data_IF_643580137342
#
_entry.id   IF_643580137342
#
_cell.length_a   1.000
_cell.length_b   1.000
_cell.length_c   1.000
_cell.angle_alpha   90.00
_cell.angle_beta   90.00
_cell.angle_gamma   90.00
#
_symmetry.space_group_name_H-M   'P 1'
#
loop_
_entity.id
_entity.type
_entity.pdbx_description
1 polymer ?
#
# COMPACT_ATOMS: atom_id res chain seq x y z
N UNK A 1 16.23 25.77 -3.22
CA UNK A 1 14.42 26.30 -3.73
C UNK A 1 14.15 26.65 -4.96
N UNK A 2 14.55 27.96 -6.00
CA UNK A 2 13.77 27.74 -6.74
C UNK A 2 13.83 26.77 -7.80
N UNK A 3 15.14 25.98 -8.28
CA UNK A 3 14.61 25.07 -9.09
C UNK A 3 13.95 24.17 -8.92
N UNK A 4 13.35 23.64 -7.62
CA UNK A 4 12.17 22.48 -7.30
C UNK A 4 10.80 23.62 -7.88
N UNK A 5 10.74 25.05 -7.33
CA UNK A 5 9.53 25.80 -7.46
C UNK A 5 9.50 25.68 -9.09
N UNK A 6 10.25 25.68 -10.20
CA UNK A 6 10.21 26.11 -11.79
C UNK A 6 10.31 24.67 -11.85
N UNK A 7 10.31 23.30 -11.18
CA UNK A 7 10.44 22.06 -11.57
C UNK A 7 8.88 21.62 -11.49
N UNK A 8 8.08 22.36 -10.48
CA UNK A 8 6.51 22.19 -10.28
C UNK A 8 5.77 23.26 -10.86
N UNK A 9 6.48 24.38 -11.20
CA UNK A 9 5.83 25.41 -12.16
C UNK A 9 5.35 24.14 -13.57
N UNK A 10 6.67 23.91 -14.31
CA UNK A 10 7.00 22.82 -15.18
C UNK A 10 5.65 21.61 -15.31
N UNK A 11 5.66 21.44 -14.31
CA UNK A 11 4.84 19.95 -13.88
C UNK A 11 3.17 20.46 -14.07
N UNK A 12 3.08 21.11 -13.34
CA UNK A 12 1.59 21.50 -13.37
C UNK A 12 1.23 22.95 -14.92
N UNK A 13 2.30 23.11 -15.59
CA UNK A 13 1.87 23.61 -16.93
C UNK A 13 0.96 23.10 -17.69
N UNK A 14 1.18 21.91 -18.42
CA UNK A 14 0.92 21.45 -19.35
C UNK A 14 -0.98 20.91 -19.51
N UNK A 15 -1.26 21.41 -17.58
CA UNK A 15 -2.61 20.97 -17.47
C UNK A 15 -2.52 19.24 -17.55
N UNK A 16 -1.84 18.19 -16.81
CA UNK A 16 -2.04 17.14 -17.09
C UNK A 16 -2.73 16.72 -16.68
N UNK A 17 -3.79 15.32 -17.02
CA UNK A 17 -4.62 14.72 -16.48
C UNK A 17 -3.77 13.86 -15.16
N UNK A 18 -3.01 13.44 -15.19
CA UNK A 18 -2.34 12.84 -14.04
C UNK A 18 -1.38 13.83 -13.23
N UNK A 19 -1.21 13.84 -11.92
CA UNK A 19 0.09 14.67 -11.49
C UNK A 19 0.47 13.49 -10.38
N UNK A 20 2.36 12.95 -10.63
CA UNK A 20 2.17 12.19 -9.79
C UNK A 20 3.80 13.06 -8.77
N UNK A 21 3.57 12.86 -7.71
CA UNK A 21 4.34 14.21 -6.66
C UNK A 21 5.27 13.57 -5.88
N UNK A 22 6.24 13.08 -5.42
CA UNK A 22 6.97 12.57 -4.64
C UNK A 22 8.31 13.62 -3.88
N UNK A 23 7.38 13.39 -2.59
CA UNK A 23 7.88 14.53 -1.69
C UNK A 23 8.49 16.04 -2.13
N UNK A 24 6.92 16.62 -2.33
CA UNK A 24 6.64 17.88 -2.96
C UNK A 24 7.24 19.15 -2.16
N UNK A 25 7.22 18.79 -1.16
CA UNK A 25 7.14 20.03 0.15
C UNK A 25 8.62 19.94 0.95
N UNK A 26 9.41 19.28 0.16
CA UNK A 26 11.02 18.99 0.82
C UNK A 26 11.78 20.06 0.11
N UNK A 27 12.15 20.78 0.92
CA UNK A 27 13.41 22.11 0.84
C UNK A 27 12.26 23.22 0.55
N UNK A 28 10.94 23.58 0.67
CA UNK A 28 10.24 24.14 0.04
C UNK A 28 9.77 25.41 1.42
N UNK A 29 9.93 26.61 1.26
CA UNK A 29 9.96 27.51 2.40
C UNK A 29 8.02 27.74 2.31
N UNK A 30 7.94 27.82 3.28
CA UNK A 30 5.90 27.89 3.72
C UNK A 30 5.79 28.82 2.57
N UNK A 31 6.06 29.71 2.20
CA UNK A 31 4.32 30.30 1.52
C UNK A 31 4.59 29.67 0.13
N UNK A 32 5.82 29.20 -0.31
CA UNK A 32 6.23 28.41 -1.50
C UNK A 32 4.24 26.38 -1.41
N UNK A 33 4.63 26.42 -0.04
CA UNK A 33 4.01 25.14 0.66
C UNK A 33 2.81 25.33 0.36
N UNK A 34 2.43 26.43 0.72
CA UNK A 34 0.91 27.31 0.67
C UNK A 34 0.33 27.32 -0.71
N UNK A 35 1.16 27.94 -1.24
CA UNK A 35 0.64 28.05 -3.24
C UNK A 35 0.82 26.89 -3.39
N UNK A 36 1.57 25.88 -3.41
CA UNK A 36 1.04 24.58 -3.65
C UNK A 36 0.06 23.66 -3.43
N UNK A 37 -0.25 23.75 -2.20
CA UNK A 37 -1.89 23.51 -1.84
C UNK A 37 -3.01 24.35 -2.15
N UNK A 38 -2.69 25.68 -2.68
CA UNK A 38 -3.74 26.25 -3.45
C UNK A 38 -4.07 26.09 -4.50
N UNK A 39 -2.99 25.67 -5.34
CA UNK A 39 -2.84 24.84 -6.68
C UNK A 39 -3.41 23.50 -6.82
N UNK A 40 -2.94 22.87 -6.08
CA UNK A 40 -3.23 21.30 -6.07
C UNK A 40 -4.75 21.04 -5.55
N UNK A 41 -4.98 22.00 -4.76
CA UNK A 41 -7.20 21.97 -4.50
C UNK A 41 -7.18 22.35 -5.64
N UNK A 42 -7.47 23.23 -6.54
CA UNK A 42 -8.05 24.06 -7.93
C UNK A 42 -7.58 23.15 -8.91
N UNK A 43 -6.59 22.03 -8.87
CA UNK A 43 -6.46 21.07 -10.25
C UNK A 43 -7.52 20.35 -10.27
N UNK A 44 -7.70 19.73 -11.99
CA UNK A 44 -8.71 18.90 -12.12
C UNK A 44 -8.05 17.28 -12.75
N UNK A 45 -6.61 17.41 -12.18
CA UNK A 45 -5.79 16.17 -12.32
C UNK A 45 -6.22 14.99 -11.44
N UNK A 46 -5.86 13.94 -11.60
CA UNK A 46 -5.66 13.48 -10.70
C UNK A 46 -4.18 13.44 -10.03
N UNK A 47 -4.31 13.36 -8.92
CA UNK A 47 -3.09 13.83 -7.83
C UNK A 47 -2.67 12.20 -7.44
N UNK A 48 -1.38 11.96 -7.45
CA UNK A 48 -0.79 10.78 -6.50
C UNK A 48 0.11 11.49 -6.04
N UNK A 49 -0.17 11.30 -3.86
CA UNK A 49 0.80 12.62 -3.69
C UNK A 49 1.89 11.56 -2.52
N UNK A 50 3.01 11.29 -2.10
CA UNK A 50 4.19 11.03 -1.41
C UNK A 50 4.40 12.13 -0.43
N UNK A 51 4.05 11.93 0.52
CA UNK A 51 4.98 13.13 1.77
C UNK A 51 4.92 12.88 2.94
N UNK A 52 5.75 13.30 3.64
CA UNK A 52 5.86 13.17 5.50
C UNK A 52 5.06 14.63 6.19
N UNK A 53 4.46 15.34 5.10
CA UNK A 53 3.91 16.62 5.79
C UNK A 53 2.44 15.86 5.95
N UNK A 54 2.11 15.83 6.93
CA UNK A 54 0.87 15.17 7.72
C UNK A 54 -0.14 16.49 7.19
N UNK A 55 -0.26 17.59 7.75
CA UNK A 55 -1.09 18.61 7.16
C UNK A 55 -1.37 19.00 5.71
N UNK A 56 -0.41 18.53 4.73
CA UNK A 56 -0.26 18.80 3.46
C UNK A 56 -1.07 17.64 3.11
N UNK A 57 -0.82 16.09 3.42
CA UNK A 57 -1.43 15.09 2.97
C UNK A 57 -3.34 15.74 3.35
N UNK A 58 -3.27 15.77 4.91
CA UNK A 58 -4.98 16.22 5.15
C UNK A 58 -5.83 16.91 4.27
N UNK A 59 -4.36 18.27 4.22
CA UNK A 59 -5.88 19.17 3.03
C UNK A 59 -5.89 18.77 1.93
N UNK A 60 -5.06 17.74 0.99
CA UNK A 60 -4.92 17.39 -0.46
C UNK A 60 -5.53 15.93 -0.58
N UNK A 61 -5.40 15.12 0.40
CA UNK A 61 -6.03 13.44 0.14
C UNK A 61 -7.31 13.50 0.29
N UNK A 62 -8.29 12.51 -0.97
CA UNK A 62 -9.16 12.01 -0.25
C UNK A 62 -9.27 10.81 -0.43
N UNK A 63 -8.40 10.25 -0.63
CA UNK A 63 -7.97 8.87 -0.37
C UNK A 63 -6.85 8.81 0.15
N UNK A 64 -6.26 7.39 0.66
CA UNK A 64 -4.58 6.95 1.53
C UNK A 64 -4.82 5.84 1.06
N UNK A 65 -3.39 5.61 0.33
CA UNK A 65 -3.03 4.34 0.40
C UNK A 65 -1.52 3.76 1.07
N UNK A 66 -1.92 2.95 2.17
CA UNK A 66 -0.50 2.26 3.26
C UNK A 66 -0.13 1.13 2.48
N UNK A 67 1.06 1.28 2.41
CA UNK A 67 1.91 0.31 2.16
C UNK A 67 3.29 0.03 3.59
N UNK A 68 2.85 -1.33 3.49
CA UNK A 68 3.16 -1.82 5.21
C UNK A 68 3.62 -3.32 4.40
N UNK A 69 4.75 -3.67 5.10
CA UNK A 69 5.52 -5.42 4.83
C UNK A 69 4.93 -5.60 3.58
N UNK A 70 5.62 -4.91 2.81
CA UNK A 70 4.69 -5.61 1.16
C UNK A 70 3.26 -5.64 0.98
N UNK A 71 2.40 -5.37 1.81
CA UNK A 71 1.13 -5.12 2.03
C UNK A 71 0.84 -4.01 1.31
N UNK A 72 -0.29 -3.63 0.37
CA UNK A 72 -0.41 -2.47 0.25
C UNK A 72 -1.95 -2.30 0.02
N UNK A 73 -2.46 -1.20 1.52
CA UNK A 73 -3.98 -1.73 1.61
C UNK A 73 -4.17 -0.08 1.21
N UNK A 74 -5.65 0.34 0.70
CA UNK A 74 -6.60 1.65 -0.01
C UNK A 74 -7.26 2.30 1.52
N UNK A 75 -7.45 3.18 2.12
CA UNK A 75 -8.60 3.57 2.59
C UNK A 75 -9.40 5.01 1.65
N UNK A 76 -10.93 4.71 1.89
CA UNK A 76 -11.32 5.58 0.53
C UNK A 76 -11.68 7.14 1.13
N UNK A 77 -10.77 7.10 1.92
CA UNK A 77 -10.62 8.67 3.44
C UNK A 77 -9.60 9.19 2.86
N UNK A 78 -9.42 10.62 3.45
CA UNK A 78 -8.34 11.56 3.44
C UNK A 78 -7.61 10.94 4.62
N UNK A 79 -6.28 11.55 4.59
CA UNK A 79 -5.25 11.06 5.68
C UNK A 79 -5.54 11.74 7.07
N UNK A 80 -6.83 12.01 7.55
CA UNK A 80 -7.30 12.61 8.89
C UNK A 80 -7.66 11.42 9.03
N UNK A 81 -8.15 10.74 8.45
CA UNK A 81 -8.76 9.16 9.01
C UNK A 81 -7.73 7.94 9.04
N UNK A 82 -6.57 8.26 9.06
CA UNK A 82 -5.65 7.39 8.68
C UNK A 82 -4.94 6.44 9.42
N UNK A 83 -5.04 7.28 10.96
CA UNK A 83 -4.32 6.65 12.14
C UNK A 83 -4.84 6.03 12.67
N UNK A 84 -6.56 6.26 12.71
CA UNK A 84 -7.70 5.35 13.73
C UNK A 84 -7.75 3.81 12.77
N UNK A 85 -8.09 4.21 11.52
CA UNK A 85 -7.92 3.20 10.67
C UNK A 85 -6.88 1.98 10.50
N UNK A 86 -5.81 2.71 10.39
CA UNK A 86 -4.39 1.82 10.63
C UNK A 86 -4.07 1.04 12.26
N UNK A 87 -4.28 1.77 13.23
CA UNK A 87 -4.73 1.39 14.55
C UNK A 87 -5.47 0.04 15.02
N UNK A 88 -6.70 0.44 14.20
CA UNK A 88 -8.16 -0.69 13.99
C UNK A 88 -7.45 -1.58 13.12
N UNK A 89 -6.72 -1.57 12.54
CA UNK A 89 -6.09 -2.52 11.57
C UNK A 89 -5.57 -3.48 12.35
N UNK A 90 -4.31 -3.11 13.33
CA UNK A 90 -2.96 -3.16 13.44
C UNK A 90 -3.68 -4.07 15.04
N UNK A 91 -4.73 -3.96 15.89
CA UNK A 91 -5.74 -4.65 16.49
C UNK A 91 -6.08 -5.70 16.01
N UNK A 92 -6.86 -5.57 15.70
CA UNK A 92 -7.37 -6.92 14.83
C UNK A 92 -6.53 -7.99 14.14
N UNK A 93 -5.04 -7.39 13.57
CA UNK A 93 -4.04 -8.48 13.11
C UNK A 93 -3.54 -8.76 14.43
N UNK A 94 -3.38 -7.86 15.53
CA UNK A 94 -2.76 -8.83 17.34
C UNK A 94 -3.75 -9.48 17.83
N UNK A 95 -4.83 -9.63 17.46
CA UNK A 95 -6.15 -10.55 18.22
C UNK A 95 -6.23 -11.71 17.58
N UNK A 96 -6.30 -11.38 16.20
CA UNK A 96 -5.85 -12.94 15.06
C UNK A 96 -4.72 -13.90 15.35
N UNK A 97 -3.62 -12.90 15.64
CA UNK A 97 -2.32 -13.89 16.34
C UNK A 97 -2.42 -14.16 17.74
N UNK A 98 -2.74 -13.61 18.52
CA UNK A 98 -3.11 -14.35 19.10
C UNK A 98 -3.88 -15.72 19.82
N UNK A 99 -5.07 -15.49 18.79
CA UNK A 99 -6.00 -16.78 18.76
C UNK A 99 -5.10 -17.87 17.76
N UNK A 100 -4.39 -17.11 16.49
CA UNK A 100 -3.80 -18.61 15.93
C UNK A 100 -2.60 -18.82 17.04
N UNK A 101 -2.16 -18.38 17.70
CA UNK A 101 -1.36 -18.57 18.74
C UNK A 101 -1.78 -19.74 19.99
N UNK A 102 -2.39 -19.26 20.60
CA UNK A 102 -3.32 -20.18 21.30
C UNK A 102 -3.97 -21.09 20.65
N UNK A 103 -4.49 -21.17 19.70
CA UNK A 103 -4.63 -22.86 18.48
C UNK A 103 -3.52 -23.65 18.69
N UNK A 104 -2.52 -22.88 18.12
CA UNK A 104 -0.93 -23.75 18.05
C UNK A 104 -0.99 -24.73 19.09
N UNK A 105 -0.53 -23.66 20.20
CA UNK A 105 -0.71 -24.33 21.66
C UNK A 105 -1.44 -25.26 22.11
N UNK A 106 -2.54 -25.35 22.31
CA UNK A 106 -3.87 -26.08 22.49
C UNK A 106 -3.62 -27.72 21.70
N UNK A 107 -3.21 -27.01 20.17
CA UNK A 107 -2.97 -28.51 19.50
C UNK A 107 -2.19 -28.98 19.76
N UNK A 108 -1.15 -28.43 19.97
CA UNK A 108 0.70 -28.96 20.58
C UNK A 108 0.36 -29.55 21.48
N UNK A 109 -0.22 -29.04 23.13
CA UNK A 109 -0.40 -30.02 24.52
C UNK A 109 -1.79 -30.83 23.74
N UNK A 110 -2.50 -31.09 23.19
CA UNK A 110 -3.18 -32.17 22.79
C UNK A 110 -2.18 -33.33 22.10
N UNK A 111 -1.50 -32.97 21.10
CA UNK A 111 -0.10 -33.97 20.45
C UNK A 111 0.25 -34.75 21.53
N UNK A 112 1.42 -33.62 22.84
CA UNK A 112 2.38 -34.61 23.64
C UNK A 112 1.63 -35.01 24.84
N UNK A 113 0.48 -35.10 24.77
CA UNK A 113 -0.50 -36.01 25.91
C UNK A 113 -1.00 -37.61 25.65
N UNK A 114 0.07 -37.79 24.68
CA UNK A 114 0.06 -39.78 23.68
C UNK A 114 -1.59 -39.84 23.56
N UNK A 115 -1.10 -40.04 22.27
CA UNK A 115 -2.50 -40.48 20.94
C UNK A 115 -2.47 -41.91 21.29
N UNK A 116 -3.13 -42.54 22.47
CA UNK A 116 -2.92 -43.99 22.09
C UNK A 116 -4.31 -44.49 21.29
N UNK A 117 -4.01 -45.33 20.34
CA UNK A 117 -4.17 -46.41 19.79
C UNK A 117 -5.26 -45.67 18.58
N UNK A 118 -5.78 -44.70 17.92
CA UNK A 118 -6.70 -44.10 16.73
C UNK A 118 -5.37 -43.59 15.76
N UNK A 119 -4.25 -43.92 15.02
CA UNK A 119 -3.64 -43.70 14.43
C UNK A 119 -3.89 -43.19 12.89
N UNK A 120 -5.34 -43.37 12.10
CA UNK A 120 -5.74 -42.73 11.16
C UNK A 120 -6.57 -41.21 11.43
N UNK A 121 -7.35 -41.30 12.46
CA UNK A 121 -7.75 -40.44 13.05
C UNK A 121 -7.00 -38.72 13.32
N UNK A 122 -5.80 -39.08 13.36
CA UNK A 122 -5.00 -38.06 14.46
C UNK A 122 -4.27 -37.84 12.81
N UNK A 123 -3.91 -38.12 12.29
CA UNK A 123 -3.29 -37.54 10.62
C UNK A 123 -3.58 -36.31 10.00
N UNK A 124 -5.01 -36.71 10.14
CA UNK A 124 -5.90 -35.09 9.71
C UNK A 124 -5.66 -33.72 10.48
N UNK A 125 -5.65 -34.17 11.71
CA UNK A 125 -5.40 -32.90 12.80
C UNK A 125 -4.14 -32.58 13.32
N UNK A 126 -3.08 -33.54 12.60
CA UNK A 126 -1.38 -32.72 12.41
C UNK A 126 -1.31 -32.09 11.73
N UNK A 127 -2.44 -32.40 10.22
CA UNK A 127 -1.87 -31.46 9.04
C UNK A 127 -2.68 -30.37 9.47
N UNK A 128 -3.65 -30.13 10.15
CA UNK A 128 -4.24 -28.89 10.66
C UNK A 128 -3.46 -28.18 11.00
N UNK A 129 -2.49 -28.73 12.46
CA UNK A 129 -1.37 -27.63 13.07
C UNK A 129 -0.54 -27.52 12.07
N UNK A 130 0.16 -28.67 11.26
CA UNK A 130 1.41 -27.93 10.30
C UNK A 130 0.73 -26.90 9.28
N UNK A 131 -0.14 -26.91 8.90
CA UNK A 131 -1.20 -26.06 7.95
C UNK A 131 -1.49 -24.87 8.98
N UNK A 132 -1.50 -24.57 10.34
CA UNK A 132 -1.52 -23.50 11.40
C UNK A 132 -0.23 -22.88 11.55
N UNK A 133 0.84 -23.66 11.53
CA UNK A 133 1.94 -23.17 11.75
C UNK A 133 2.47 -22.32 10.68
N UNK A 134 2.19 -22.79 9.52
CA UNK A 134 2.96 -22.32 7.88
C UNK A 134 2.17 -21.04 7.88
N UNK A 135 0.42 -21.49 8.03
CA UNK A 135 0.07 -19.61 7.89
C UNK A 135 0.68 -18.77 8.80
N UNK A 136 1.09 -19.17 10.04
CA UNK A 136 1.57 -18.16 10.67
C UNK A 136 3.26 -17.93 10.30
N UNK A 137 3.61 -19.06 9.53
CA UNK A 137 4.95 -18.20 9.25
C UNK A 137 4.89 -17.31 8.00
N UNK A 138 4.04 -17.76 6.95
CA UNK A 138 3.54 -16.88 5.94
C UNK A 138 2.87 -15.97 5.97
N UNK A 139 2.41 -15.67 7.04
CA UNK A 139 2.22 -14.01 7.62
C UNK A 139 3.25 -13.22 7.89
N UNK A 140 4.18 -13.73 7.65
CA UNK A 140 5.70 -13.12 7.49
C UNK A 140 6.03 -13.22 6.11
N UNK A 141 5.92 -13.94 4.90
CA UNK A 141 6.93 -14.52 4.29
C UNK A 141 5.94 -14.75 2.46
N UNK A 142 5.61 -14.13 1.70
CA UNK A 142 4.50 -13.87 0.75
C UNK A 142 5.50 -13.59 -0.50
N UNK A 143 6.21 -13.66 -0.97
CA UNK A 143 7.09 -12.76 -2.59
C UNK A 143 6.46 -13.78 -3.50
N UNK A 144 5.60 -12.95 -4.27
CA UNK A 144 5.41 -13.17 -5.88
C UNK A 144 5.58 -12.42 -6.39
N UNK A 145 6.15 -13.31 -7.99
CA UNK A 145 6.81 -12.42 -9.06
C UNK A 145 5.20 -12.16 -9.97
N UNK A 146 5.29 -10.78 -10.70
CA UNK A 146 4.22 -10.46 -11.42
C UNK A 146 4.48 -10.10 -12.84
N UNK A 147 3.93 -10.41 -13.67
CA UNK A 147 3.99 -10.01 -14.85
C UNK A 147 2.62 -8.51 -15.34
N UNK A 148 2.98 -7.37 -15.72
CA UNK A 148 1.97 -6.17 -15.78
C UNK A 148 2.29 -6.04 -17.21
N UNK A 149 0.73 -6.22 -17.54
CA UNK A 149 0.45 -6.03 -19.00
C UNK A 149 0.03 -4.15 -18.76
N UNK A 150 0.69 -3.51 -19.49
CA UNK A 150 0.05 -1.94 -19.78
C UNK A 150 -0.71 -1.98 -20.93
N UNK A 151 -2.20 -1.71 -20.86
CA UNK A 151 -2.79 -1.28 -21.92
C UNK A 151 -2.71 0.13 -22.15
N UNK A 152 -2.13 0.47 -23.07
CA UNK A 152 -2.47 1.94 -23.79
C UNK A 152 -3.86 2.18 -24.28
N UNK A 153 -4.08 2.78 -23.55
CA UNK A 153 -5.54 3.60 -23.87
C UNK A 153 -5.82 4.93 -24.75
N UNK A 154 -5.84 4.41 -25.81
CA UNK A 154 -6.21 5.73 -26.83
C UNK A 154 -7.62 6.48 -26.34
N UNK A 155 -7.60 8.16 -25.77
CA UNK A 155 -8.46 8.75 -25.63
C UNK A 155 -9.97 8.61 -24.54
N UNK A 156 -10.02 9.40 -23.36
CA UNK A 156 -10.98 9.97 -23.42
C UNK A 156 -12.02 8.77 -22.40
N UNK A 157 -11.64 8.52 -21.35
CA UNK A 157 -11.99 7.15 -20.25
C UNK A 157 -12.24 8.01 -18.86
N UNK A 158 -13.52 7.85 -17.81
CA UNK A 158 -13.03 8.19 -16.47
C UNK A 158 -11.93 7.89 -15.38
N UNK A 159 -11.28 6.63 -16.50
CA UNK A 159 -10.33 5.85 -15.79
C UNK A 159 -9.27 6.31 -16.52
N UNK A 160 -8.14 6.77 -15.55
CA UNK A 160 -7.07 7.03 -16.23
C UNK A 160 -5.71 5.82 -15.78
N UNK A 161 -5.31 4.94 -14.40
CA UNK A 161 -4.97 3.94 -14.35
C UNK A 161 -5.70 2.73 -13.89
N UNK A 162 -5.93 1.71 -13.89
CA UNK A 162 -6.42 0.51 -13.69
C UNK A 162 -4.86 -0.86 -13.07
N UNK A 163 -5.07 -0.73 -12.13
CA UNK A 163 -3.87 -1.82 -11.68
C UNK A 163 -4.98 -2.90 -11.09
N UNK A 164 -4.00 -4.16 -11.28
CA UNK A 164 -4.74 -5.33 -11.18
C UNK A 164 -3.70 -6.48 -10.60
N UNK A 165 -3.82 -7.07 -9.01
CA UNK A 165 -2.94 -8.20 -8.60
C UNK A 165 -1.24 -7.87 -9.17
N UNK A 166 -1.08 -6.39 -8.81
CA UNK A 166 0.38 -5.74 -8.82
C UNK A 166 0.99 -6.75 -7.80
N UNK A 167 2.21 -7.06 -7.94
CA UNK A 167 3.34 -7.61 -7.20
C UNK A 167 4.64 -7.33 -7.76
N UNK A 168 5.27 -6.92 -6.67
CA UNK A 168 6.73 -6.31 -7.24
C UNK A 168 7.72 -7.10 -5.70
N UNK A 169 9.06 -7.56 -6.62
CA UNK A 169 10.09 -7.87 -5.71
C UNK A 169 11.14 -7.47 -5.92
N UNK A 170 12.52 -7.32 -5.40
CA UNK A 170 13.67 -7.40 -5.34
C UNK A 170 14.14 -8.37 -4.69
N UNK A 171 14.96 -9.06 -5.70
CA UNK A 171 15.66 -10.26 -5.15
C UNK A 171 14.74 -10.97 -4.07
N UNK A 172 15.02 -11.10 -2.58
CA UNK A 172 14.17 -12.04 -1.71
C UNK A 172 13.27 -10.96 -0.85
N UNK A 173 13.16 -9.64 -1.04
CA UNK A 173 12.13 -9.09 -0.43
C UNK A 173 11.59 -8.44 -1.48
N UNK A 174 9.85 -8.82 -0.89
CA UNK A 174 9.14 -8.43 -1.61
C UNK A 174 8.43 -6.52 -1.13
N UNK A 175 8.06 -5.78 -2.20
CA UNK A 175 7.81 -4.44 -1.44
C UNK A 175 6.77 -3.99 -1.85
N UNK A 176 6.47 -5.22 -3.33
CA UNK A 176 4.72 -4.59 -3.38
C UNK A 176 4.14 -5.91 -3.43
N UNK A 177 2.85 -6.30 -2.61
CA UNK A 177 1.83 -7.76 -3.03
C UNK A 177 0.63 -7.65 -3.29
N UNK A 178 -0.01 -8.44 -4.06
CA UNK A 178 -1.29 -8.44 -4.76
C UNK A 178 -2.03 -7.13 -4.19
N UNK A 179 -1.42 -6.14 -5.04
CA UNK A 179 -2.37 -4.45 -5.21
C UNK A 179 -3.09 -4.51 -6.39
N UNK A 180 -3.98 -4.49 -5.98
CA UNK A 180 -5.18 -3.66 -7.35
C UNK A 180 -5.19 -2.59 -6.28
N UNK A 181 -5.94 -1.51 -8.13
CA UNK A 181 -5.90 -0.08 -7.56
C UNK A 181 -6.79 0.37 -8.61
N UNK A 182 -7.80 1.15 -8.80
CA UNK A 182 -8.06 1.84 -10.08
C UNK A 182 -8.44 3.74 -9.35
N UNK A 183 -7.70 4.28 -10.62
CA UNK A 183 -7.22 5.57 -10.47
C UNK A 183 -8.19 6.15 -11.48
N UNK A 184 -9.63 7.28 -10.90
CA UNK A 184 -10.42 7.90 -11.71
C UNK A 184 -9.69 9.79 -12.13
N UNK A 185 -10.08 9.93 -12.97
CA UNK A 185 -9.72 11.62 -13.69
C UNK A 185 -10.23 12.23 -12.26
N UNK A 186 -9.58 13.39 -11.79
CA UNK A 186 -9.83 13.68 -10.93
C UNK A 186 -9.59 13.19 -9.31
N UNK A 187 -8.94 12.07 -9.21
CA UNK A 187 -8.78 11.51 -7.89
C UNK A 187 -7.42 12.22 -7.17
N UNK A 188 -7.65 11.83 -5.91
CA UNK A 188 -6.50 12.51 -5.09
C UNK A 188 -6.27 11.89 -4.06
N UNK A 189 -4.94 11.01 -4.12
CA UNK A 189 -4.35 9.73 -3.57
C UNK A 189 -3.04 9.81 -2.89
N UNK A 190 -3.07 9.88 -1.55
CA UNK A 190 -1.71 10.03 -0.74
C UNK A 190 -1.53 8.50 -0.52
N UNK A 191 -0.25 8.19 -0.96
CA UNK A 191 0.82 7.34 -0.47
C UNK A 191 1.58 7.16 0.98
N UNK A 192 1.73 6.49 1.83
CA UNK A 192 2.03 6.65 2.62
C UNK A 192 2.69 5.25 3.31
N UNK A 193 4.10 5.41 3.91
CA UNK A 193 4.52 4.34 5.05
C UNK A 193 5.97 4.71 4.94
N UNK A 194 6.83 3.32 5.51
CA UNK A 194 8.10 3.82 5.94
C UNK A 194 9.58 4.06 5.09
N UNK A 195 10.46 5.04 5.34
CA UNK A 195 11.53 4.78 4.60
C UNK A 195 11.81 3.26 4.23
N UNK A 196 11.96 3.22 2.63
CA UNK A 196 12.29 1.93 2.26
C UNK A 196 11.10 1.04 1.88
N UNK A 197 9.61 1.17 2.12
CA UNK A 197 8.64 0.23 2.12
C UNK A 197 7.56 0.00 0.89
N UNK A 198 8.85 0.87 0.04
CA UNK A 198 8.36 0.82 -1.64
C UNK A 198 7.86 2.20 -2.09
N UNK A 199 7.24 2.66 -1.28
CA UNK A 199 6.25 3.83 -1.95
C UNK A 199 6.23 4.36 -3.60
N UNK A 200 8.13 4.91 -3.93
CA UNK A 200 8.62 5.01 -5.11
C UNK A 200 8.27 4.01 -5.77
N UNK A 201 8.19 2.78 -5.53
CA UNK A 201 8.36 1.51 -6.15
C UNK A 201 7.29 1.44 -7.30
N UNK A 202 6.31 1.41 -6.23
CA UNK A 202 4.63 1.76 -6.75
C UNK A 202 4.17 2.58 -7.89
N UNK A 203 4.76 3.85 -6.64
CA UNK A 203 4.67 5.30 -8.14
C UNK A 203 5.45 4.78 -9.56
N UNK A 204 6.24 4.24 -9.56
CA UNK A 204 7.23 3.87 -10.88
C UNK A 204 6.37 2.61 -11.41
N UNK A 205 5.76 2.16 -10.86
CA UNK A 205 4.84 0.74 -11.52
C UNK A 205 3.13 1.36 -11.96
N UNK A 206 3.09 2.39 -11.48
CA UNK A 206 2.08 2.97 -11.60
C UNK A 206 1.83 4.14 -13.18
N UNK A 207 3.35 4.04 -12.76
CA UNK A 207 3.87 5.12 -14.55
C UNK A 207 4.12 4.38 -15.58
N UNK A 208 4.39 2.96 -15.36
CA UNK A 208 5.02 2.49 -16.63
C UNK A 208 6.80 2.34 -16.80
N UNK A 209 6.99 2.97 -15.39
CA UNK A 209 8.51 3.48 -15.71
C UNK A 209 9.54 2.30 -15.17
N UNK A 210 9.05 1.50 -14.23
CA UNK A 210 9.50 0.48 -13.68
C UNK A 210 9.43 -1.14 -14.23
N UNK A 211 9.34 -1.40 -15.37
CA UNK A 211 8.95 -2.61 -15.75
C UNK A 211 10.27 -3.45 -15.87
#
# INVERSE_FOLDING_TARGET
SEIRRAALVRALAPAPDILLLDEPTNHLDLPAIEWLEMELRTNRAAVVLISHDRRFLETLSKATVWIDRGACRRLNQGFAHFEEWRDGLLEDEEVRRHKMDRKIVRETRWLNRGVTARRKRNMGRLRALNQLREDRRNLRHEAGTVEMTALESRRSGKRVIEAKDITKAYGCNVVVKDFSTRILRGDRIGIVGPNGAGKTTLLKILTGAGA
#
